data_IF_754993907866
#
_entry.id   IF_754993907866
#
_cell.length_a   1.000
_cell.length_b   1.000
_cell.length_c   1.000
_cell.angle_alpha   90.00
_cell.angle_beta   90.00
_cell.angle_gamma   90.00
#
_symmetry.space_group_name_H-M   'P 1'
#
loop_
_entity.id
_entity.type
_entity.pdbx_description
1 polymer ?
#
# COMPACT_ATOMS: atom_id res chain seq x y z
N UNK A 1 3.61 40.11 -20.47
CA UNK A 1 4.97 39.94 -20.00
C UNK A 1 4.65 39.30 -18.60
N UNK A 2 3.91 39.40 -17.68
CA UNK A 2 3.51 38.58 -16.45
C UNK A 2 2.26 37.36 -16.53
N UNK A 3 1.54 37.36 -17.39
CA UNK A 3 0.80 36.30 -17.38
C UNK A 3 1.31 35.38 -17.95
N UNK A 4 2.34 34.85 -19.05
CA UNK A 4 3.09 34.15 -19.75
C UNK A 4 3.57 33.29 -18.72
N UNK A 5 4.09 33.72 -17.82
CA UNK A 5 4.89 33.29 -16.75
C UNK A 5 4.30 32.46 -15.67
N UNK A 6 2.98 33.04 -15.10
CA UNK A 6 2.12 32.56 -14.49
C UNK A 6 1.69 30.95 -15.11
N UNK A 7 0.88 30.92 -16.54
CA UNK A 7 0.43 29.87 -17.06
C UNK A 7 1.48 28.68 -17.25
N UNK A 8 3.21 29.29 -17.22
CA UNK A 8 3.61 28.40 -17.46
C UNK A 8 4.03 27.57 -16.23
N UNK A 9 4.26 28.12 -14.96
CA UNK A 9 4.43 27.67 -13.88
C UNK A 9 3.12 26.70 -13.97
N UNK A 10 1.92 27.20 -13.97
CA UNK A 10 0.45 26.44 -13.63
C UNK A 10 0.76 25.20 -14.82
N UNK A 11 1.48 25.30 -15.56
CA UNK A 11 1.00 24.03 -16.74
C UNK A 11 2.19 22.80 -16.20
N UNK A 12 3.48 23.49 -15.59
CA UNK A 12 4.50 22.62 -15.31
C UNK A 12 4.08 22.01 -13.86
N UNK A 13 3.61 22.57 -12.88
CA UNK A 13 3.18 21.94 -11.65
C UNK A 13 1.73 20.86 -12.00
N UNK A 14 0.47 21.48 -13.18
CA UNK A 14 -0.28 20.67 -13.65
C UNK A 14 0.27 19.35 -13.93
N UNK A 15 1.43 19.21 -14.55
CA UNK A 15 2.13 18.11 -15.96
C UNK A 15 2.83 17.06 -14.72
N UNK A 16 3.22 17.69 -13.72
CA UNK A 16 3.99 17.01 -12.81
C UNK A 16 3.13 16.51 -11.82
N UNK A 17 2.03 17.02 -11.07
CA UNK A 17 1.06 16.08 -10.43
C UNK A 17 0.19 15.12 -11.51
N UNK A 18 -0.22 15.43 -12.87
CA UNK A 18 -0.78 14.67 -13.51
C UNK A 18 0.31 13.11 -13.48
N UNK A 19 1.76 13.50 -13.49
CA UNK A 19 2.56 12.22 -14.26
C UNK A 19 3.14 11.33 -12.94
N UNK A 20 1.98 12.27 -11.48
CA UNK A 20 2.58 11.21 -9.93
C UNK A 20 1.30 10.16 -9.88
N UNK A 21 0.19 11.19 -10.05
CA UNK A 21 -1.15 9.90 -10.28
C UNK A 21 -1.09 9.20 -11.50
N UNK A 22 -0.87 9.00 -12.47
CA UNK A 22 -1.16 8.45 -13.54
C UNK A 22 0.12 7.27 -13.20
N UNK A 23 1.16 7.64 -12.96
CA UNK A 23 2.64 6.38 -12.23
C UNK A 23 1.89 5.56 -11.49
N UNK A 24 1.08 6.18 -10.05
CA UNK A 24 0.33 5.39 -9.48
C UNK A 24 -0.20 4.66 -9.59
N UNK A 25 -1.35 4.74 -10.29
CA UNK A 25 -2.66 3.99 -10.86
C UNK A 25 -1.62 3.03 -12.16
N UNK A 26 -0.50 3.41 -12.69
CA UNK A 26 0.35 2.42 -13.51
C UNK A 26 0.80 1.42 -12.04
N UNK A 27 1.64 1.54 -11.30
CA UNK A 27 1.96 0.95 -10.26
C UNK A 27 0.91 0.11 -9.09
N UNK A 28 -0.24 0.35 -9.22
CA UNK A 28 -1.18 -0.27 -8.55
C UNK A 28 -1.80 -0.91 -9.05
N UNK A 29 -2.36 -1.16 -10.93
CA UNK A 29 -2.91 -2.20 -12.12
C UNK A 29 -1.98 -3.04 -11.91
N UNK A 30 -0.60 -2.83 -12.06
CA UNK A 30 1.01 -3.79 -12.93
C UNK A 30 1.32 -4.62 -11.29
N UNK A 31 0.94 -4.23 -10.05
CA UNK A 31 1.08 -4.58 -9.01
C UNK A 31 0.05 -5.88 -8.59
N UNK A 32 -1.44 -5.62 -8.89
CA UNK A 32 -2.39 -6.39 -9.21
C UNK A 32 -2.53 -7.74 -9.88
N UNK A 33 -2.22 -6.99 -11.12
CA UNK A 33 -2.22 -7.86 -12.30
C UNK A 33 -1.26 -9.18 -11.90
N UNK A 34 0.47 -8.69 -11.98
CA UNK A 34 1.42 -9.59 -11.53
C UNK A 34 0.92 -10.60 -10.29
N UNK A 35 0.60 -9.93 -9.46
CA UNK A 35 0.28 -10.70 -8.01
C UNK A 35 -1.42 -11.98 -8.76
N UNK A 36 -2.12 -11.05 -9.45
CA UNK A 36 -3.07 -12.20 -9.72
C UNK A 36 -2.35 -13.34 -10.83
N UNK A 37 -1.57 -13.27 -11.53
CA UNK A 37 -0.46 -14.42 -12.36
C UNK A 37 -0.03 -15.38 -11.59
N UNK A 38 0.71 -14.63 -10.56
CA UNK A 38 1.31 -15.36 -9.64
C UNK A 38 0.78 -16.37 -9.08
N UNK A 39 -0.36 -16.11 -8.69
CA UNK A 39 -1.41 -16.55 -7.87
C UNK A 39 -2.33 -17.89 -8.91
N UNK A 40 -2.83 -17.34 -9.74
CA UNK A 40 -3.17 -18.59 -11.35
C UNK A 40 -1.69 -19.51 -11.71
N UNK A 41 -0.63 -19.23 -11.58
CA UNK A 41 0.94 -19.94 -11.85
C UNK A 41 0.69 -20.83 -10.90
N UNK A 42 0.90 -20.66 -9.35
CA UNK A 42 0.64 -21.31 -7.98
C UNK A 42 -0.56 -22.25 -8.21
N UNK A 43 -1.59 -21.58 -8.65
CA UNK A 43 -2.72 -22.49 -8.42
C UNK A 43 -2.72 -23.92 -9.27
N UNK A 44 -1.96 -23.43 -10.52
CA UNK A 44 -1.97 -24.67 -11.80
C UNK A 44 -0.50 -25.52 -11.47
N UNK A 45 0.23 -25.39 -9.97
CA UNK A 45 1.58 -25.83 -9.91
C UNK A 45 2.60 -25.31 -10.79
N UNK A 46 2.61 -24.53 -11.39
CA UNK A 46 3.63 -24.09 -11.96
C UNK A 46 4.57 -23.18 -11.39
N UNK A 47 5.74 -22.58 -12.02
CA UNK A 47 6.65 -22.29 -10.84
C UNK A 47 6.61 -20.46 -11.37
N UNK A 48 5.92 -19.55 -10.13
CA UNK A 48 6.02 -18.39 -10.22
C UNK A 48 6.77 -17.48 -9.53
N UNK A 49 7.65 -18.26 -8.70
CA UNK A 49 9.01 -17.29 -7.99
C UNK A 49 9.67 -16.52 -8.51
N UNK A 50 9.70 -16.37 -10.14
CA UNK A 50 10.64 -15.53 -11.16
C UNK A 50 9.65 -14.29 -10.77
N UNK A 51 7.67 -14.40 -10.11
CA UNK A 51 7.26 -12.90 -9.92
C UNK A 51 7.41 -12.27 -8.79
N UNK A 52 7.96 -13.31 -8.00
CA UNK A 52 8.05 -12.43 -6.27
C UNK A 52 8.98 -11.14 -6.45
N UNK A 53 9.99 -11.29 -7.10
CA UNK A 53 11.18 -10.05 -7.02
C UNK A 53 10.31 -9.11 -7.41
N UNK A 54 9.36 -8.99 -8.77
CA UNK A 54 8.67 -7.82 -9.13
C UNK A 54 7.05 -7.80 -8.14
N UNK A 55 6.46 -8.58 -7.56
CA UNK A 55 5.83 -7.89 -6.87
C UNK A 55 6.23 -7.19 -5.50
N UNK A 56 7.37 -7.78 -5.18
CA UNK A 56 8.66 -6.91 -4.19
C UNK A 56 8.85 -5.26 -4.65
N UNK A 57 9.16 -5.30 -5.89
CA UNK A 57 9.34 -4.52 -6.65
C UNK A 57 8.27 -3.07 -6.41
N UNK A 58 7.20 -3.87 -7.21
CA UNK A 58 6.33 -2.82 -7.34
C UNK A 58 5.47 -2.13 -6.05
N UNK A 59 5.71 -3.17 -4.99
CA UNK A 59 4.93 -2.57 -3.96
C UNK A 59 5.55 -2.00 -3.00
N UNK A 60 7.19 -2.00 -3.32
CA UNK A 60 8.10 -1.10 -2.77
C UNK A 60 7.76 0.73 -3.19
N UNK A 61 7.64 0.67 -4.73
CA UNK A 61 7.37 1.27 -5.21
C UNK A 61 6.04 2.43 -5.30
N UNK A 62 5.21 1.21 -5.21
CA UNK A 62 3.78 2.21 -4.98
C UNK A 62 4.02 2.84 -3.47
N UNK A 63 4.72 2.03 -2.20
CA UNK A 63 4.84 2.49 -0.73
C UNK A 63 5.85 3.81 -0.97
N UNK A 64 6.81 4.16 -1.91
CA UNK A 64 7.53 5.19 -1.82
C UNK A 64 6.98 6.24 -2.53
N UNK A 65 5.93 5.78 -3.74
CA UNK A 65 5.17 6.87 -4.06
C UNK A 65 4.09 7.61 -3.21
N UNK A 66 3.46 6.34 -2.34
CA UNK A 66 2.55 7.47 -1.48
C UNK A 66 2.84 7.39 0.39
N UNK A 67 4.44 7.61 0.38
CA UNK A 67 4.96 7.30 1.53
C UNK A 67 4.17 9.20 2.43
N UNK A 68 4.21 9.06 3.48
CA UNK A 68 3.50 10.47 3.93
C UNK A 68 4.49 11.72 4.82
N UNK A 69 6.17 10.82 5.25
CA UNK A 69 7.21 11.40 5.80
C UNK A 69 7.06 10.99 7.64
N UNK A 70 5.46 10.10 7.60
CA UNK A 70 5.39 10.10 8.86
C UNK A 70 6.04 8.55 9.72
N UNK A 71 6.36 8.80 11.00
CA UNK A 71 6.64 7.21 11.64
C UNK A 71 5.74 6.87 12.67
N UNK A 72 5.36 5.64 12.76
CA UNK A 72 4.88 5.11 13.99
C UNK A 72 5.68 4.52 14.58
N UNK A 73 5.77 4.43 15.99
CA UNK A 73 6.72 3.75 16.80
C UNK A 73 5.95 2.39 16.96
N UNK A 74 6.59 1.20 17.28
CA UNK A 74 6.05 0.25 17.81
C UNK A 74 5.17 -0.66 16.29
N UNK A 75 4.38 -0.08 15.29
CA UNK A 75 3.81 -0.83 14.25
C UNK A 75 4.35 -1.60 13.25
N UNK A 76 5.78 -1.99 13.17
CA UNK A 76 6.50 -2.41 12.67
C UNK A 76 6.17 -3.74 13.40
N UNK A 77 6.46 -3.88 14.60
CA UNK A 77 6.51 -5.06 15.62
C UNK A 77 5.36 -6.05 15.78
N UNK A 78 4.08 -5.01 15.74
CA UNK A 78 2.78 -5.47 15.88
C UNK A 78 2.49 -6.15 14.65
N UNK A 79 2.54 -5.15 13.54
CA UNK A 79 1.71 -5.85 12.13
C UNK A 79 2.48 -6.73 11.62
N UNK A 80 4.51 -7.54 12.19
CA UNK A 80 4.80 -8.55 12.13
C UNK A 80 4.78 -9.38 12.05
N UNK A 81 4.14 -9.25 13.49
CA UNK A 81 3.60 -10.48 13.99
C UNK A 81 2.13 -10.51 14.04
N UNK A 82 1.38 -10.37 13.17
CA UNK A 82 0.13 -10.42 13.08
C UNK A 82 -0.49 -10.73 11.27
N UNK A 83 0.64 -10.07 10.41
CA UNK A 83 0.41 -10.18 9.03
C UNK A 83 1.19 -11.61 9.10
N UNK A 84 0.35 -12.86 8.21
CA UNK A 84 1.19 -14.08 7.74
C UNK A 84 1.48 -14.57 6.20
N UNK A 85 0.03 -13.50 5.56
CA UNK A 85 -0.03 -13.49 4.33
C UNK A 85 1.03 -12.79 3.47
N UNK A 86 1.14 -13.54 2.36
CA UNK A 86 2.32 -13.04 1.42
C UNK A 86 1.44 -12.83 0.48
N UNK A 87 1.92 -11.20 -0.53
CA UNK A 87 0.62 -10.98 -1.49
C UNK A 87 0.70 -11.88 -2.53
N UNK A 88 2.10 -12.80 -2.74
CA UNK A 88 2.28 -13.74 -4.34
C UNK A 88 1.44 -15.45 -3.42
N UNK A 89 1.12 -15.17 -2.78
CA UNK A 89 0.12 -16.56 -2.09
C UNK A 89 -1.78 -15.55 -1.83
N UNK A 90 -2.01 -14.63 -2.33
CA UNK A 90 -3.15 -14.45 -2.44
C UNK A 90 -3.91 -15.06 -3.54
N UNK A 91 -5.26 -15.29 -3.26
CA UNK A 91 -5.63 -16.09 -4.17
C UNK A 91 -7.02 -15.43 -5.05
N UNK A 92 -7.38 -14.41 -4.58
CA UNK A 92 -8.60 -13.37 -4.74
C UNK A 92 -7.90 -12.22 -5.00
N UNK A 93 -8.30 -12.18 -6.42
CA UNK A 93 -7.87 -10.85 -7.26
C UNK A 93 -8.93 -9.75 -6.86
N UNK A 94 -9.96 -10.13 -6.63
CA UNK A 94 -10.82 -8.72 -6.46
C UNK A 94 -10.74 -8.43 -4.68
N UNK A 95 -10.57 -8.78 -3.93
CA UNK A 95 -10.20 -8.25 -2.82
C UNK A 95 -8.79 -7.65 -3.09
N UNK A 96 -8.05 -8.43 -3.52
CA UNK A 96 -6.60 -7.75 -3.74
C UNK A 96 -6.59 -6.36 -4.66
N UNK A 97 -7.89 -5.71 -5.54
CA UNK A 97 -7.68 -5.05 -6.44
C UNK A 97 -8.73 -3.61 -4.96
N UNK A 98 -9.51 -3.99 -4.36
CA UNK A 98 -9.88 -3.43 -2.85
C UNK A 98 -9.46 -2.78 -2.56
N UNK A 99 -8.32 -3.71 -1.66
CA UNK A 99 -7.58 -3.38 -1.04
C UNK A 99 -6.48 -2.21 -1.45
N UNK A 100 -5.77 -2.19 -2.99
CA UNK A 100 -4.75 -1.58 -2.92
C UNK A 100 -5.65 -0.58 -3.36
N UNK A 101 -6.42 -0.60 -4.14
CA UNK A 101 -7.38 0.94 -4.95
C UNK A 101 -7.80 1.75 -3.64
N UNK A 102 -8.42 1.26 -2.29
CA UNK A 102 -8.38 1.65 -1.13
C UNK A 102 -7.55 2.52 -0.39
N UNK A 103 -6.27 1.86 -0.81
CA UNK A 103 -4.93 2.32 -0.26
C UNK A 103 -4.44 3.72 -0.95
N UNK A 104 -4.31 3.31 -2.49
CA UNK A 104 -4.13 4.77 -3.54
C UNK A 104 -5.03 5.78 -2.87
N UNK A 105 -6.42 5.08 -2.54
CA UNK A 105 -7.38 6.47 -2.99
C UNK A 105 -7.40 7.14 -1.54
N UNK A 106 -7.03 6.69 -0.27
CA UNK A 106 -6.75 7.86 1.27
C UNK A 106 -4.76 7.83 0.91
N UNK A 107 -4.14 7.68 0.10
CA UNK A 107 -2.86 8.50 -0.23
C UNK A 107 -3.18 9.81 -1.26
N UNK A 108 -4.22 9.57 -2.79
CA UNK A 108 -4.86 10.84 -2.69
C UNK A 108 -5.26 11.98 -2.19
N UNK A 109 -6.39 11.28 -0.86
CA UNK A 109 -6.63 11.96 0.08
C UNK A 109 -6.03 12.58 0.74
N UNK A 110 -4.74 12.27 1.34
CA UNK A 110 -3.79 12.59 2.24
C UNK A 110 -2.85 14.55 1.51
N UNK A 111 -2.77 13.44 0.12
CA UNK A 111 -2.22 14.67 -1.13
C UNK A 111 -3.03 15.86 -1.10
N UNK A 112 -4.37 15.33 -0.96
CA UNK A 112 -4.74 16.91 -1.49
C UNK A 112 -5.83 17.34 -0.18
N UNK A 113 -5.47 16.68 0.84
CA UNK A 113 -6.04 17.35 2.20
C UNK A 113 -7.48 17.00 2.37
N UNK A 114 -8.31 16.22 1.70
CA UNK A 114 -9.52 15.94 1.34
C UNK A 114 -9.72 14.48 2.72
N UNK A 115 -10.33 14.83 3.56
CA UNK A 115 -11.58 13.93 4.41
C UNK A 115 -12.50 13.28 4.16
N UNK A 116 -12.78 12.20 3.88
CA UNK A 116 -14.03 11.87 4.04
C UNK A 116 -13.94 10.64 4.99
N UNK A 117 -14.47 10.62 6.18
CA UNK A 117 -14.65 9.53 7.21
C UNK A 117 -15.26 8.02 7.03
N UNK A 118 -16.11 8.05 5.90
CA UNK A 118 -16.59 6.83 5.43
C UNK A 118 -16.35 6.22 4.59
N UNK A 119 -15.07 6.65 3.76
CA UNK A 119 -14.31 5.83 2.57
C UNK A 119 -13.43 5.08 3.70
N UNK A 120 -12.48 6.37 4.69
CA UNK A 120 -11.82 5.74 5.52
C UNK A 120 -11.92 4.48 6.51
N UNK A 121 -13.15 4.52 7.05
CA UNK A 121 -13.36 3.06 7.61
C UNK A 121 -13.31 1.97 6.75
N UNK A 122 -14.23 1.78 5.49
CA UNK A 122 -14.02 0.87 4.78
C UNK A 122 -12.93 0.48 4.18
N UNK A 123 -12.49 1.37 3.75
CA UNK A 123 -10.75 0.92 3.40
C UNK A 123 -10.12 0.28 5.11
N UNK A 124 -10.03 1.30 5.87
CA UNK A 124 -9.43 0.63 6.91
C UNK A 124 -10.41 -1.08 7.36
N UNK A 125 -11.70 -0.93 7.13
CA UNK A 125 -12.38 -2.66 7.37
C UNK A 125 -11.60 -3.14 6.45
N UNK A 126 -11.38 -3.16 5.19
CA UNK A 126 -10.68 -4.34 3.67
C UNK A 126 -9.22 -4.47 4.51
N UNK A 127 -8.60 -3.45 4.90
CA UNK A 127 -7.38 -4.00 4.98
C UNK A 127 -7.13 -5.01 6.51
N UNK A 128 -7.87 -4.76 7.39
CA UNK A 128 -7.99 -5.67 9.07
C UNK A 128 -8.63 -6.60 8.14
N UNK A 129 -9.93 -7.11 7.43
CA UNK A 129 -9.74 -8.31 6.62
C UNK A 129 -9.02 -8.85 5.47
N UNK A 130 -8.19 -8.73 4.86
CA UNK A 130 -7.76 -8.79 4.10
C UNK A 130 -6.66 -9.80 4.78
N UNK A 131 -5.82 -8.56 5.48
CA UNK A 131 -4.91 -9.52 6.03
C UNK A 131 -5.10 -10.42 7.80
N UNK A 132 -6.20 -10.38 8.26
CA UNK A 132 -7.10 -11.06 9.07
C UNK A 132 -6.44 -10.62 10.09
N UNK A 133 -6.69 -9.02 10.73
CA UNK A 133 -5.53 -8.65 11.76
C UNK A 133 -6.37 -8.94 12.59
N UNK A 134 -5.69 -9.35 14.16
CA UNK A 134 -6.56 -9.32 15.12
C UNK A 134 -5.74 -7.91 16.00
N UNK A 135 -6.68 -6.91 15.76
CA UNK A 135 -6.63 -5.60 16.77
C UNK A 135 -6.76 -5.54 17.99
N UNK A 136 -6.81 -7.15 18.41
CA UNK A 136 -7.34 -7.03 20.18
C UNK A 136 -5.34 -6.99 20.59
N UNK A 137 -4.84 -7.50 19.53
CA UNK A 137 -3.30 -7.33 19.69
C UNK A 137 -2.12 -6.33 19.57
N UNK A 138 -2.52 -5.66 19.36
CA UNK A 138 -2.14 -4.17 18.23
C UNK A 138 -2.23 -3.40 18.79
N UNK A 139 -1.95 -2.72 20.21
CA UNK A 139 -2.57 -1.13 20.83
C UNK A 139 -2.20 -0.35 19.89
N UNK A 140 -1.13 -0.08 19.16
CA UNK A 140 -0.38 0.96 18.46
C UNK A 140 -1.33 1.25 17.36
N UNK A 141 -1.20 -0.21 16.57
CA UNK A 141 -2.56 -0.02 15.19
C UNK A 141 -3.92 0.41 15.50
N UNK A 142 -4.48 -0.13 16.66
CA UNK A 142 -5.37 0.21 16.90
C UNK A 142 -5.61 1.55 17.31
N UNK A 143 -4.96 2.16 17.76
CA UNK A 143 -4.76 3.47 18.17
C UNK A 143 -4.91 4.59 16.78
N UNK A 144 -3.82 3.84 15.87
CA UNK A 144 -3.90 4.94 14.79
C UNK A 144 -5.16 4.58 14.32
N UNK A 145 -5.77 3.63 13.60
CA UNK A 145 -6.86 3.23 12.90
C UNK A 145 -8.23 3.96 13.47
N UNK A 146 -8.70 4.53 15.08
CA UNK A 146 -9.17 5.22 15.69
C UNK A 146 -9.13 6.40 15.69
N UNK A 147 -7.80 7.28 15.34
CA UNK A 147 -7.32 8.58 15.67
C UNK A 147 -8.20 9.19 14.62
N UNK A 148 -8.27 8.64 13.28
CA UNK A 148 -8.91 9.61 11.95
C UNK A 148 -7.76 10.21 11.42
N UNK A 149 -6.48 10.13 11.71
CA UNK A 149 -5.22 10.70 11.32
C UNK A 149 -4.88 10.20 9.71
N UNK A 150 -5.20 10.39 8.39
CA UNK A 150 -5.13 10.09 7.74
C UNK A 150 -3.77 9.27 7.38
N UNK A 151 -2.75 10.98 7.85
CA UNK A 151 -0.98 10.35 6.87
C UNK A 151 -0.41 9.43 8.22
N UNK A 152 -1.19 9.18 9.30
CA UNK A 152 -0.71 7.85 10.05
C UNK A 152 -1.36 6.19 9.77
N UNK A 153 -2.69 6.87 9.61
CA UNK A 153 -3.72 5.58 9.08
C UNK A 153 -3.08 4.53 7.78
N UNK A 154 -2.74 6.08 6.69
CA UNK A 154 -1.87 5.41 5.93
C UNK A 154 -0.67 4.59 6.12
N UNK A 155 0.17 5.53 6.57
CA UNK A 155 1.77 4.98 6.91
C UNK A 155 1.72 3.38 7.68
N UNK A 156 0.60 3.08 8.40
CA UNK A 156 0.19 1.63 9.23
C UNK A 156 -0.17 0.95 7.97
N UNK A 157 -1.14 1.33 7.08
CA UNK A 157 -1.06 0.40 5.67
C UNK A 157 0.13 0.00 4.56
N UNK A 158 1.06 1.21 4.38
CA UNK A 158 1.92 0.84 4.00
C UNK A 158 3.17 -0.15 4.61
N UNK A 159 3.09 0.22 5.50
CA UNK A 159 4.21 -0.80 6.51
C UNK A 159 3.48 -2.37 6.62
N UNK A 160 2.42 -2.93 6.53
CA UNK A 160 1.73 -3.94 6.38
C UNK A 160 2.10 -4.72 4.99
N UNK A 161 1.53 -3.48 3.95
CA UNK A 161 2.00 -3.99 2.61
C UNK A 161 3.94 -4.72 2.37
N UNK A 162 4.70 -3.54 2.64
CA UNK A 162 6.05 -3.88 2.86
C UNK A 162 5.91 -5.40 3.83
N UNK A 163 5.77 -5.78 5.06
CA UNK A 163 5.62 -6.83 5.48
C UNK A 163 4.77 -8.01 4.91
N UNK A 164 3.57 -7.60 3.80
CA UNK A 164 3.36 -8.75 3.21
C UNK A 164 4.10 -9.46 1.94
N UNK A 165 4.94 -8.63 1.84
CA UNK A 165 5.94 -8.87 0.67
C UNK A 165 7.60 -9.29 1.23
N UNK A 166 7.55 -9.73 2.44
CA UNK A 166 8.72 -9.81 3.50
C UNK A 166 9.81 -8.63 3.13
N UNK A 167 9.34 -7.37 2.69
CA UNK A 167 10.56 -6.14 3.06
C UNK A 167 11.35 -5.94 4.03
N UNK A 168 10.51 -6.18 5.05
CA UNK A 168 10.91 -5.78 6.73
C UNK A 168 11.04 -7.24 6.88
N UNK A 169 12.03 -8.09 7.03
CA UNK A 169 12.82 -9.05 7.40
C UNK A 169 13.92 -8.43 8.13
N UNK A 170 14.13 -9.02 9.65
CA UNK A 170 14.99 -8.75 10.30
C UNK A 170 16.30 -9.79 9.57
N UNK A 171 17.60 -8.91 9.43
CA UNK A 171 18.76 -10.02 9.50
C UNK A 171 18.98 -10.88 10.11
N UNK A 172 18.32 -11.71 10.37
CA UNK A 172 18.91 -12.37 11.75
C UNK A 172 18.16 -13.90 11.85
N UNK A 173 17.13 -14.21 10.51
CA UNK A 173 16.89 -15.29 10.45
C UNK A 173 18.08 -16.05 9.11
N UNK A 174 19.08 -16.62 9.16
CA UNK A 174 20.04 -16.93 7.79
C UNK A 174 19.39 -18.13 6.71
N UNK A 175 19.32 -17.78 5.53
CA UNK A 175 19.29 -18.74 4.71
C UNK A 175 19.67 -19.94 5.40
N UNK A 176 19.15 -21.09 5.83
CA UNK A 176 19.31 -22.47 6.30
C UNK A 176 18.56 -23.62 4.67
#
# INVERSE_FOLDING_TARGET
>A
MSDDIIQNTCDDIIVSMVSDESYIEILSEDLIKVTSVASVLRELGEDYKDLIPLIKFLTSELVLALHTNTFVDGVVDELRSNIKLRLWEVGDEFSLAKLIDGIVMLGMMVREGVKDLDIVEEVVSDFIEFFSLDLSCCDVVREVFSSGDLPLILQVMLVGLIIAVDGINYFGEEYV
#
